data_IF_576219848605
#
_entry.id   IF_576219848605
#
_cell.length_a   1.000
_cell.length_b   1.000
_cell.length_c   1.000
_cell.angle_alpha   90.00
_cell.angle_beta   90.00
_cell.angle_gamma   90.00
#
_symmetry.space_group_name_H-M   'P 1'
#
loop_
_entity.id
_entity.type
_entity.pdbx_description
1 polymer ?
#
# COMPACT_ATOMS: atom_id res chain seq x y z
N UNK A 1 -2.45 10.87 -14.96
CA UNK A 1 -1.83 10.11 -13.78
C UNK A 1 -2.38 8.48 -14.24
N UNK A 2 -1.60 7.45 -13.86
CA UNK A 2 -1.01 5.95 -15.02
C UNK A 2 -1.49 5.36 -13.63
N UNK A 3 -2.29 4.73 -13.96
CA UNK A 3 -2.91 4.01 -12.75
C UNK A 3 -2.74 1.80 -12.85
N UNK A 4 -1.97 2.06 -14.23
CA UNK A 4 -1.33 0.71 -14.21
C UNK A 4 -0.57 -0.10 -13.14
N UNK A 5 -1.05 -1.00 -12.61
CA UNK A 5 -0.28 -1.71 -11.94
C UNK A 5 1.37 -1.89 -11.78
N UNK A 6 1.92 -1.93 -10.82
CA UNK A 6 3.31 -1.71 -10.93
C UNK A 6 3.92 -2.73 -9.65
N UNK A 7 5.57 -3.20 -9.96
CA UNK A 7 5.81 -3.87 -8.35
C UNK A 7 7.00 -3.07 -8.02
N UNK A 8 7.02 -3.25 -6.63
CA UNK A 8 7.80 -2.60 -5.70
C UNK A 8 8.76 -3.53 -5.39
N UNK A 9 10.05 -3.31 -4.94
CA UNK A 9 10.91 -4.25 -4.22
C UNK A 9 11.85 -3.42 -3.70
N UNK A 10 11.50 -3.67 -2.22
CA UNK A 10 12.46 -2.88 -1.13
C UNK A 10 12.78 -3.67 0.04
N UNK A 11 13.58 -3.49 0.89
CA UNK A 11 13.63 -4.39 2.32
C UNK A 11 13.33 -3.69 3.20
N UNK A 12 12.80 -4.65 3.75
CA UNK A 12 11.94 -4.05 5.53
C UNK A 12 12.37 -5.25 6.16
N UNK A 13 12.77 -4.70 7.60
CA UNK A 13 13.41 -5.66 8.79
C UNK A 13 14.25 -6.70 7.99
N UNK A 14 15.35 -6.08 7.02
CA UNK A 14 16.91 -7.15 6.70
C UNK A 14 16.15 -8.35 5.65
N UNK A 15 14.48 -8.12 5.22
CA UNK A 15 14.24 -8.93 3.88
C UNK A 15 13.66 -7.96 3.14
N UNK A 16 14.10 -8.45 1.93
CA UNK A 16 13.86 -8.15 0.43
C UNK A 16 12.03 -8.15 0.48
N UNK A 17 11.36 -7.44 0.19
CA UNK A 17 10.00 -7.84 0.05
C UNK A 17 9.40 -7.36 -1.78
N UNK A 18 9.09 -8.16 -2.11
CA UNK A 18 8.34 -7.55 -3.68
C UNK A 18 6.73 -7.67 -3.28
N UNK A 19 6.07 -6.47 -3.94
CA UNK A 19 5.01 -6.78 -3.87
C UNK A 19 4.61 -5.64 -5.33
N UNK A 20 3.13 -6.62 -5.20
CA UNK A 20 2.47 -5.65 -6.53
C UNK A 20 1.37 -4.64 -6.19
N UNK A 21 1.40 -3.63 -6.79
CA UNK A 21 0.22 -2.67 -6.30
C UNK A 21 -0.61 -2.23 -7.39
N UNK A 22 -1.43 -2.60 -7.34
CA UNK A 22 -2.60 -2.13 -8.49
C UNK A 22 -3.55 -1.34 -7.80
N UNK A 23 -3.66 0.10 -8.58
CA UNK A 23 -4.34 1.19 -8.18
C UNK A 23 -5.73 0.67 -9.03
N UNK A 24 -6.66 1.00 -7.42
CA UNK A 24 -7.96 0.72 -8.00
C UNK A 24 -8.90 1.37 -8.68
N UNK A 25 -8.88 2.53 -7.84
CA UNK A 25 -9.84 3.60 -7.83
C UNK A 25 -9.50 4.81 -7.06
N UNK A 26 -10.56 6.01 -7.42
CA UNK A 26 -10.04 7.05 -7.26
C UNK A 26 -11.28 7.96 -6.25
N UNK A 27 -11.81 8.39 -5.62
CA UNK A 27 -12.16 9.08 -4.45
C UNK A 27 -12.15 10.35 -3.65
N UNK A 28 -12.56 11.11 -4.30
CA UNK A 28 -12.54 12.08 -3.62
C UNK A 28 -11.01 12.93 -3.64
N UNK A 29 -10.50 12.48 -4.97
CA UNK A 29 -8.69 13.07 -5.23
C UNK A 29 -8.20 11.99 -4.47
N UNK A 30 -8.17 10.87 -3.87
CA UNK A 30 -7.47 9.81 -3.02
C UNK A 30 -7.39 8.76 -3.68
N UNK A 31 -6.27 8.24 -4.10
CA UNK A 31 -6.63 6.85 -4.55
C UNK A 31 -6.03 5.63 -3.67
N UNK A 32 -6.83 4.96 -3.82
CA UNK A 32 -7.08 3.06 -3.58
C UNK A 32 -6.02 2.36 -4.53
N UNK A 33 -5.03 1.83 -3.61
CA UNK A 33 -4.26 0.55 -3.96
C UNK A 33 -4.17 -0.20 -3.56
N UNK A 34 -4.66 -1.39 -4.34
CA UNK A 34 -4.57 -3.17 -4.05
C UNK A 34 -3.17 -3.43 -3.83
N UNK A 35 -2.84 -4.16 -2.50
CA UNK A 35 -1.77 -5.01 -2.33
C UNK A 35 -1.71 -6.11 -2.49
N UNK A 36 -0.58 -6.71 -2.95
CA UNK A 36 -0.77 -8.47 -3.92
C UNK A 36 0.32 -8.82 -3.78
N UNK A 37 0.57 -9.80 -3.51
CA UNK A 37 1.89 -10.81 -2.78
C UNK A 37 1.68 -12.07 -3.10
N UNK A 38 3.09 -12.43 -3.78
CA UNK A 38 2.69 -14.26 -4.29
C UNK A 38 1.42 -14.16 -4.72
N UNK A 39 1.04 -13.17 -5.79
CA UNK A 39 -0.39 -13.38 -6.48
C UNK A 39 -1.33 -13.79 -5.43
N UNK A 40 -1.28 -13.23 -4.12
CA UNK A 40 -2.69 -13.16 -3.03
C UNK A 40 -2.94 -11.72 -2.91
N UNK A 41 -4.76 -11.28 -2.76
CA UNK A 41 -4.68 -10.25 -2.13
C UNK A 41 -4.07 -9.72 -0.92
N UNK A 42 -3.68 -9.26 -0.31
CA UNK A 42 -3.74 -8.76 0.88
C UNK A 42 -4.38 -7.61 1.77
N UNK A 43 -4.29 -6.13 1.29
CA UNK A 43 -5.20 -5.43 1.62
C UNK A 43 -5.00 -4.02 0.69
N UNK A 44 -6.00 -3.59 0.95
CA UNK A 44 -6.26 -2.42 0.30
C UNK A 44 -6.06 -0.67 0.83
N UNK A 45 -5.02 0.06 0.55
CA UNK A 45 -4.22 1.18 2.04
C UNK A 45 -4.79 2.58 0.58
N UNK A 46 -4.55 3.40 1.32
CA UNK A 46 -5.16 4.71 0.76
C UNK A 46 -4.24 5.86 1.63
N UNK A 47 -3.62 6.37 1.02
CA UNK A 47 -3.59 7.96 1.92
C UNK A 47 -4.31 7.93 2.93
N UNK A 48 -3.88 8.95 3.80
CA UNK A 48 -5.02 9.29 5.29
C UNK A 48 -4.16 9.95 6.31
N UNK A 49 -4.62 10.54 7.36
CA UNK A 49 -4.33 10.38 8.42
C UNK A 49 -4.19 9.56 9.28
N UNK A 50 -3.22 9.08 10.18
CA UNK A 50 -3.37 7.98 11.13
C UNK A 50 -2.82 8.55 12.81
N UNK A 51 -3.24 8.50 13.27
CA UNK A 51 -3.25 9.15 15.03
C UNK A 51 -4.11 10.14 15.12
N UNK A 52 -4.61 10.14 14.19
CA UNK A 52 -5.42 11.62 14.35
C UNK A 52 -5.29 12.96 13.69
N UNK A 53 -4.32 13.22 13.60
CA UNK A 53 -3.82 14.44 12.75
C UNK A 53 -2.21 14.26 11.71
N UNK A 54 -1.78 12.49 11.70
CA UNK A 54 -0.26 12.79 11.22
C UNK A 54 -0.71 12.23 9.71
N UNK A 55 0.09 12.46 8.64
CA UNK A 55 -0.14 11.75 7.50
C UNK A 55 0.68 10.92 7.74
N UNK A 56 -0.34 9.65 6.98
CA UNK A 56 0.17 8.23 6.81
C UNK A 56 -0.80 7.55 5.92
N UNK A 57 -0.84 6.30 6.04
CA UNK A 57 -1.29 5.19 4.86
C UNK A 57 -2.19 4.38 5.98
N UNK A 58 -3.23 4.49 5.27
CA UNK A 58 -4.31 3.46 6.17
C UNK A 58 -4.82 2.75 5.85
N UNK A 59 -5.46 1.08 6.30
CA UNK A 59 -6.44 0.09 5.57
C UNK A 59 -7.45 0.83 4.88
N UNK A 60 -7.92 0.32 3.69
CA UNK A 60 -9.51 0.70 3.75
C UNK A 60 -10.11 -0.71 3.55
N UNK A 61 -9.40 -1.86 3.23
CA UNK A 61 -10.02 -3.15 3.62
C UNK A 61 -9.01 -4.39 3.38
N UNK A 62 -9.48 -4.63 3.88
CA UNK A 62 -8.13 -6.13 4.07
C UNK A 62 -9.20 -7.62 3.92
N UNK A 63 -7.81 -8.42 3.53
CA UNK A 63 -8.45 -9.93 3.39
C UNK A 63 -8.61 -10.34 4.69
N UNK A 64 -9.88 -11.05 5.11
CA UNK A 64 -10.10 -11.20 6.31
C UNK A 64 -9.06 -11.94 7.11
N UNK A 65 -8.16 -13.11 6.35
CA UNK A 65 -7.71 -14.00 6.52
C UNK A 65 -6.20 -13.91 6.72
N UNK A 66 -5.77 -12.65 6.37
CA UNK A 66 -4.14 -11.96 6.52
C UNK A 66 -4.03 -11.17 7.82
N UNK A 67 -2.91 -11.32 8.15
CA UNK A 67 -2.36 -10.69 9.29
C UNK A 67 -1.81 -9.20 8.53
N UNK A 68 -2.21 -8.23 9.39
CA UNK A 68 -1.44 -6.81 8.78
C UNK A 68 -0.34 -6.35 9.89
N UNK A 69 0.67 -5.74 8.94
CA UNK A 69 1.53 -5.65 9.53
C UNK A 69 2.13 -4.17 9.09
N UNK A 70 1.58 -3.42 10.67
CA UNK A 70 1.42 -1.57 10.54
C UNK A 70 2.48 -1.00 9.63
N UNK A 71 3.78 -1.37 10.02
CA UNK A 71 5.41 -1.13 9.97
C UNK A 71 5.41 -0.98 8.30
N UNK A 72 4.63 -2.69 7.90
CA UNK A 72 5.49 -2.60 6.47
C UNK A 72 4.06 -1.90 5.43
N UNK A 73 2.94 -1.57 5.96
CA UNK A 73 1.63 -0.83 5.41
C UNK A 73 2.74 0.62 5.22
N UNK A 74 3.10 1.50 6.41
CA UNK A 74 3.94 2.72 5.84
C UNK A 74 5.18 2.17 4.86
N UNK A 75 6.04 1.14 5.31
CA UNK A 75 6.67 1.49 4.37
C UNK A 75 6.65 0.91 2.42
N UNK A 76 5.26 0.43 2.34
CA UNK A 76 5.09 0.27 0.67
C UNK A 76 4.58 1.55 0.79
N UNK A 77 3.19 2.56 1.76
CA UNK A 77 3.40 3.81 1.24
C UNK A 77 4.26 4.76 1.06
N UNK A 78 5.43 4.56 1.56
CA UNK A 78 6.17 5.16 1.13
C UNK A 78 6.99 4.75 -0.25
N UNK A 79 7.15 3.67 -0.50
CA UNK A 79 7.33 3.14 -1.50
C UNK A 79 6.97 3.70 -2.72
N UNK A 80 5.37 3.45 -3.18
CA UNK A 80 4.35 4.19 -3.49
C UNK A 80 4.81 5.53 -4.25
N UNK A 81 4.52 6.37 -3.28
CA UNK A 81 5.30 7.59 -2.86
C UNK A 81 6.58 8.25 -4.09
N UNK A 82 7.25 7.19 -3.84
CA UNK A 82 9.01 7.59 -4.53
C UNK A 82 8.65 6.83 -5.50
N UNK A 83 7.53 6.07 -6.05
CA UNK A 83 7.61 5.37 -7.77
C UNK A 83 6.50 6.38 -8.22
N UNK A 84 5.83 7.35 -7.90
CA UNK A 84 5.55 8.36 -8.42
C UNK A 84 6.32 10.06 -8.68
N UNK A 85 7.04 9.91 -7.85
CA UNK A 85 8.03 10.76 -7.76
C UNK A 85 9.24 10.99 -9.17
#
# INVERSE_FOLDING_TARGET
MDLSPFLLEFKHRNKMQSVEVRPCCKEENVIYYDIWIDNQYQYTITPGLINGDKPGWRIALKNADKTVDQDLIQTIGVEIESYYL
#
